data_IF_866764761954
#
_entry.id   IF_866764761954
#
_cell.length_a   1.000
_cell.length_b   1.000
_cell.length_c   1.000
_cell.angle_alpha   90.00
_cell.angle_beta   90.00
_cell.angle_gamma   90.00
#
_symmetry.space_group_name_H-M   'P 1'
#
loop_
_entity.id
_entity.type
_entity.pdbx_description
1 polymer ?
#
# COMPACT_ATOMS: atom_id res chain seq x y z
N UNK A 1 -1.42 21.45 16.37
CA UNK A 1 -0.95 19.85 16.55
C UNK A 1 -0.97 20.07 15.38
N UNK A 2 0.26 18.89 14.31
CA UNK A 2 0.36 18.71 13.31
C UNK A 2 0.18 17.56 12.81
N UNK A 3 -1.08 17.03 12.38
CA UNK A 3 -1.35 15.88 11.85
C UNK A 3 -1.54 15.74 10.07
N UNK A 4 -0.24 15.33 10.01
CA UNK A 4 0.05 15.55 8.15
C UNK A 4 0.19 14.62 7.40
N UNK A 5 -0.62 13.99 6.77
CA UNK A 5 -0.24 12.87 5.79
C UNK A 5 -0.59 11.23 6.27
N UNK A 6 0.63 11.11 7.24
CA UNK A 6 1.40 9.85 7.72
C UNK A 6 0.12 8.99 8.79
N UNK A 7 -0.40 9.99 9.07
CA UNK A 7 -1.72 9.36 10.67
C UNK A 7 -2.64 8.82 9.49
N UNK A 8 -2.84 9.25 8.45
CA UNK A 8 -3.95 9.56 8.04
C UNK A 8 -3.75 7.70 6.89
N UNK A 9 -2.86 7.67 6.19
CA UNK A 9 -2.06 6.36 5.43
C UNK A 9 -1.67 5.33 6.42
N UNK A 10 -1.76 5.72 7.75
CA UNK A 10 -1.47 4.74 8.87
C UNK A 10 -3.30 4.25 9.05
N UNK A 11 -3.88 5.20 9.09
CA UNK A 11 -5.24 4.84 9.52
C UNK A 11 -5.71 4.25 8.25
N UNK A 12 -5.85 4.47 7.22
CA UNK A 12 -5.90 3.50 5.89
C UNK A 12 -5.64 2.12 5.86
N UNK A 13 -4.29 1.79 6.35
CA UNK A 13 -3.65 0.42 6.65
C UNK A 13 -4.74 -0.26 7.57
N UNK A 14 -4.74 -0.36 8.89
CA UNK A 14 -5.70 -0.17 9.98
C UNK A 14 -6.71 -0.46 9.42
N UNK A 15 -7.67 0.68 8.61
CA UNK A 15 -9.25 0.52 8.11
C UNK A 15 -8.73 -1.19 7.17
N UNK A 16 -7.72 -1.57 6.28
CA UNK A 16 -7.31 -2.62 5.09
C UNK A 16 -7.52 -3.91 5.87
N UNK A 17 -6.55 -3.56 7.56
CA UNK A 17 -6.39 -4.87 7.84
C UNK A 17 -7.93 -5.21 8.63
N UNK A 18 -8.73 -4.07 9.21
CA UNK A 18 -9.74 -4.73 10.00
C UNK A 18 -10.80 -5.20 8.96
N UNK A 19 -11.28 -4.41 8.02
CA UNK A 19 -11.58 -5.23 6.81
C UNK A 19 -10.84 -6.36 6.34
N UNK A 20 -10.18 -6.73 6.65
CA UNK A 20 -10.07 -8.14 6.02
C UNK A 20 -9.72 -8.33 4.35
N UNK A 21 -9.83 -6.90 3.61
CA UNK A 21 -9.55 -7.13 1.78
C UNK A 21 -9.02 -5.36 2.00
N UNK A 22 -8.65 -6.04 0.64
CA UNK A 22 -8.42 -4.88 -0.28
C UNK A 22 -9.74 -3.68 -0.82
N UNK A 23 -9.47 -2.82 -1.62
CA UNK A 23 -10.34 -1.41 -2.07
C UNK A 23 -9.68 -1.36 -3.48
N UNK A 24 -10.11 -2.15 -4.22
CA UNK A 24 -9.36 -2.88 -5.51
C UNK A 24 -10.68 -2.76 -6.46
N UNK A 25 -11.99 -2.99 -6.57
CA UNK A 25 -12.88 -2.18 -6.64
C UNK A 25 -14.04 -0.95 -6.34
N UNK A 26 -14.73 -0.24 -7.55
CA UNK A 26 -15.54 0.81 -6.68
C UNK A 26 -17.04 -0.21 -5.98
N UNK A 27 -17.08 -1.00 -5.76
CA UNK A 27 -18.12 -1.74 -5.68
C UNK A 27 -17.43 -2.13 -3.71
N UNK A 28 -16.16 -2.44 -3.63
CA UNK A 28 -15.55 -3.10 -1.91
C UNK A 28 -15.60 -1.81 -1.21
N UNK A 29 -16.09 -0.40 -1.59
CA UNK A 29 -16.29 0.41 -0.73
C UNK A 29 -17.42 1.02 -0.82
N UNK A 30 -18.54 0.00 -0.88
CA UNK A 30 -19.69 -0.19 -1.02
C UNK A 30 -20.09 -1.25 0.15
N UNK A 31 -19.50 -1.69 0.19
CA UNK A 31 -19.08 -3.31 0.86
C UNK A 31 -18.73 -2.30 2.28
N UNK A 32 -17.50 -1.95 2.76
CA UNK A 32 -16.70 -1.30 3.66
C UNK A 32 -17.67 0.13 4.05
N UNK A 33 -18.65 0.42 3.22
CA UNK A 33 -19.49 1.09 3.43
C UNK A 33 -20.60 0.95 4.67
N UNK A 34 -20.90 -0.53 4.34
CA UNK A 34 -21.86 -1.42 5.02
C UNK A 34 -21.00 -2.01 6.69
N UNK A 35 -19.54 -2.44 6.35
CA UNK A 35 -19.18 -2.91 7.25
C UNK A 35 -19.14 -2.06 8.92
N UNK A 36 -18.52 -0.38 7.84
CA UNK A 36 -18.23 0.45 8.67
C UNK A 36 -19.69 0.69 9.99
N UNK A 37 -20.70 0.60 9.11
CA UNK A 37 -21.85 0.67 9.64
C UNK A 37 -22.63 -0.04 10.83
N UNK A 38 -21.98 -0.99 10.40
CA UNK A 38 -22.40 -2.45 11.59
C UNK A 38 -21.40 -2.95 12.61
N UNK A 39 -19.97 -2.10 12.45
CA UNK A 39 -19.49 -2.35 13.48
C UNK A 39 -19.53 -1.10 14.47
N UNK A 40 -19.74 -0.07 13.88
CA UNK A 40 -19.83 1.97 14.37
C UNK A 40 -21.14 1.99 14.48
N UNK A 41 -22.25 1.56 14.36
CA UNK A 41 -23.68 2.13 14.28
C UNK A 41 -24.05 3.19 13.42
N UNK A 42 -22.27 3.93 12.65
CA UNK A 42 -22.59 5.00 11.67
C UNK A 42 -22.47 4.92 10.27
N UNK A 43 -22.90 6.02 9.67
CA UNK A 43 -22.34 5.71 7.72
C UNK A 43 -21.54 6.52 7.19
N UNK A 44 -20.21 6.07 7.00
CA UNK A 44 -19.97 7.28 6.02
C UNK A 44 -20.19 6.09 4.48
N UNK A 45 -20.27 7.08 3.55
CA UNK A 45 -20.86 7.08 2.42
C UNK A 45 -19.70 6.58 1.27
N UNK A 46 -19.72 5.38 0.57
CA UNK A 46 -19.10 5.16 -0.02
C UNK A 46 -18.05 6.28 -1.25
N UNK A 47 -18.85 7.35 -1.52
CA UNK A 47 -18.11 8.30 -2.35
C UNK A 47 -17.15 9.54 -1.41
N UNK A 48 -16.98 9.17 0.10
CA UNK A 48 -16.41 9.82 1.36
C UNK A 48 -15.08 8.86 0.97
N UNK A 49 -15.07 7.44 1.34
CA UNK A 49 -13.95 6.54 1.46
C UNK A 49 -13.56 6.39 0.22
N UNK A 50 -13.90 6.64 -0.90
CA UNK A 50 -13.32 6.94 -2.48
C UNK A 50 -12.50 8.04 -2.75
N UNK A 51 -13.04 9.05 -1.87
CA UNK A 51 -12.27 10.30 -1.88
C UNK A 51 -10.85 10.33 -0.96
N UNK A 52 -11.21 9.74 0.56
CA UNK A 52 -10.04 9.61 1.33
C UNK A 52 -8.58 8.30 0.75
N UNK A 53 -9.36 7.11 -0.21
CA UNK A 53 -8.51 6.40 -0.50
C UNK A 53 -8.12 7.07 -1.64
N UNK A 54 -8.84 7.76 -2.17
CA UNK A 54 -7.51 8.56 -3.61
C UNK A 54 -8.34 8.02 -5.10
N UNK A 55 -9.64 7.40 -4.60
CA UNK A 55 -10.03 6.39 -5.97
C UNK A 55 -10.96 7.67 -7.14
N UNK A 56 -11.71 8.90 -5.99
CA UNK A 56 -12.07 9.77 -6.56
C UNK A 56 -11.20 10.88 -6.14
N UNK A 57 -10.94 12.47 -7.33
CA UNK A 57 -10.45 13.67 -6.73
C UNK A 57 -10.68 14.05 -5.32
N UNK A 58 -9.84 14.27 -4.25
CA UNK A 58 -10.41 14.97 -2.69
C UNK A 58 -11.03 16.72 -3.31
N UNK A 59 -12.24 16.53 -2.96
CA UNK A 59 -12.60 17.95 -3.26
C UNK A 59 -12.60 18.91 -1.85
N UNK A 60 -12.24 17.95 -0.42
CA UNK A 60 -11.80 18.77 0.44
C UNK A 60 -11.17 18.09 1.16
N UNK A 61 -10.49 18.80 2.44
CA UNK A 61 -9.35 17.84 3.41
C UNK A 61 -10.73 16.96 4.11
N UNK A 62 -10.28 15.58 4.83
CA UNK A 62 -11.43 14.58 5.24
C UNK A 62 -11.74 15.24 6.74
N UNK A 63 -13.28 15.26 7.21
CA UNK A 63 -13.74 15.55 8.62
C UNK A 63 -13.25 15.18 9.92
N UNK A 64 -12.28 16.03 10.85
CA UNK A 64 -12.13 15.22 11.58
C UNK A 64 -13.09 14.01 12.78
N UNK A 65 -14.73 14.66 12.24
CA UNK A 65 -15.19 13.40 12.75
C UNK A 65 -15.58 11.78 12.10
N UNK A 66 -15.36 12.46 10.63
CA UNK A 66 -15.38 10.78 9.53
C UNK A 66 -14.02 10.23 9.77
N UNK A 67 -12.95 10.48 10.21
CA UNK A 67 -11.72 10.18 10.80
C UNK A 67 -12.00 9.60 12.01
N UNK A 68 -12.55 10.06 13.35
CA UNK A 68 -13.21 9.51 14.35
C UNK A 68 -14.31 8.88 14.24
N UNK A 69 -14.70 8.24 13.39
CA UNK A 69 -15.83 7.07 13.03
C UNK A 69 -15.03 6.33 12.67
N UNK A 70 -13.74 6.44 11.96
CA UNK A 70 -13.09 5.25 11.25
C UNK A 70 -11.71 5.13 12.09
N UNK A 71 -11.58 5.82 12.95
CA UNK A 71 -10.48 5.00 13.82
C UNK A 71 -11.41 4.17 15.40
N UNK A 72 -12.66 4.60 15.50
CA UNK A 72 -13.50 3.52 15.84
C UNK A 72 -14.05 2.67 15.21
N UNK A 73 -13.90 2.19 14.64
CA UNK A 73 -13.81 1.03 13.04
C UNK A 73 -12.89 0.05 13.39
N UNK A 74 -11.46 1.01 13.79
CA UNK A 74 -10.67 0.10 14.00
C UNK A 74 -9.97 -0.52 15.06
N UNK A 75 -11.44 0.24 16.60
CA UNK A 75 -11.04 -0.30 17.81
C UNK A 75 -10.47 0.88 18.73
N UNK A 76 -10.55 1.78 18.18
CA UNK A 76 -9.92 3.27 19.11
C UNK A 76 -11.10 4.24 19.35
N UNK A 77 -10.98 4.78 20.41
CA UNK A 77 -11.84 5.56 21.40
C UNK A 77 -12.65 6.98 19.75
N UNK A 78 -11.39 6.96 19.52
CA UNK A 78 -11.55 8.46 18.28
C UNK A 78 -9.88 8.69 17.52
N UNK A 79 -10.33 9.96 16.40
CA UNK A 79 -8.86 10.26 15.94
C UNK A 79 -7.91 10.72 17.03
N UNK A 80 -8.02 11.50 17.92
CA UNK A 80 -7.34 12.01 18.17
C UNK A 80 -6.18 10.62 19.58
N UNK A 81 -6.97 9.66 19.57
CA UNK A 81 -6.55 8.89 20.47
C UNK A 81 -5.91 7.89 19.81
N UNK A 82 -6.13 7.66 18.51
CA UNK A 82 -5.61 6.94 17.34
C UNK A 82 -4.12 7.44 16.98
N UNK A 83 -4.19 8.83 16.97
CA UNK A 83 -3.16 9.54 16.36
C UNK A 83 -1.99 9.40 17.82
N UNK A 84 -2.14 9.46 19.11
CA UNK A 84 -1.24 9.82 19.88
C UNK A 84 -1.09 8.21 20.21
N UNK A 85 -1.77 7.34 19.96
CA UNK A 85 -1.15 5.64 20.25
C UNK A 85 -0.46 5.56 18.69
N UNK A 86 -0.04 6.23 17.64
CA UNK A 86 0.88 6.21 16.87
C UNK A 86 2.22 6.63 17.00
N UNK A 87 2.28 7.91 18.10
CA UNK A 87 3.23 8.40 18.36
C UNK A 87 4.27 7.68 19.60
N UNK A 88 3.14 6.87 20.35
CA UNK A 88 4.12 5.95 21.24
C UNK A 88 4.36 5.06 20.42
N UNK A 89 5.64 4.67 20.69
CA UNK A 89 5.75 3.31 20.66
C UNK A 89 5.51 1.93 21.51
N UNK A 90 5.40 0.70 20.85
CA UNK A 90 4.83 -0.38 21.76
C UNK A 90 5.45 -0.17 23.23
N UNK A 91 4.85 0.05 24.22
CA UNK A 91 5.34 0.52 25.55
C UNK A 91 3.67 0.21 26.16
N UNK A 92 4.36 -0.16 27.93
CA UNK A 92 2.91 -0.75 28.46
C UNK A 92 1.93 0.44 28.65
N UNK A 93 0.72 0.01 29.20
CA UNK A 93 -0.33 0.78 29.46
C UNK A 93 -0.30 1.41 31.56
N UNK A 94 -0.69 2.43 31.49
CA UNK A 94 -1.70 2.55 32.60
C UNK A 94 -3.31 2.53 32.73
N UNK A 95 -4.00 2.25 33.27
CA UNK A 95 -5.32 2.17 33.47
C UNK A 95 -6.14 3.59 33.59
N UNK A 96 -7.39 3.83 33.78
CA UNK A 96 -8.81 2.26 34.09
C UNK A 96 -10.21 3.02 33.96
N UNK A 97 -11.22 2.73 33.99
CA UNK A 97 -11.89 1.95 34.37
C UNK A 97 -13.12 1.74 33.59
N UNK A 98 -14.34 1.08 34.13
CA UNK A 98 -14.38 -0.64 33.88
C UNK A 98 -15.28 -0.78 32.90
N UNK A 99 -15.53 -2.13 32.68
CA UNK A 99 -16.33 -3.02 32.77
C UNK A 99 -17.33 -3.67 31.05
N UNK A 100 -16.60 -4.31 30.52
CA UNK A 100 -17.19 -5.42 29.72
C UNK A 100 -16.83 -7.25 30.06
N UNK A 101 -17.51 -7.58 30.77
CA UNK A 101 -16.77 -9.27 29.98
C UNK A 101 -16.60 -9.98 29.00
N UNK A 102 -15.90 -10.34 28.24
CA UNK A 102 -15.46 -11.04 27.49
C UNK A 102 -14.73 -11.93 27.17
N UNK A 103 -15.33 -13.41 27.00
CA UNK A 103 -14.70 -15.21 27.89
C UNK A 103 -14.13 -15.62 26.55
N UNK A 104 -12.89 -16.31 26.64
CA UNK A 104 -12.39 -17.28 26.26
C UNK A 104 -11.88 -16.77 24.92
N UNK A 105 -10.37 -16.82 24.84
CA UNK A 105 -9.53 -16.78 23.91
C UNK A 105 -8.35 -18.06 24.05
N UNK A 106 -8.16 -17.78 25.28
CA UNK A 106 -6.69 -18.69 25.66
C UNK A 106 -6.38 -19.69 25.38
N UNK A 107 -7.50 -20.89 25.07
CA UNK A 107 -7.10 -22.47 24.25
C UNK A 107 -6.68 -22.53 23.24
N UNK A 108 -6.77 -21.60 22.00
CA UNK A 108 -6.64 -21.67 20.61
C UNK A 108 -5.04 -21.59 20.62
N UNK A 109 -4.16 -20.49 21.10
CA UNK A 109 -2.81 -19.74 21.05
C UNK A 109 -2.04 -20.90 21.45
N UNK A 110 -2.21 -21.98 22.56
CA UNK A 110 -1.30 -22.89 23.61
C UNK A 110 -1.20 -23.94 22.49
N UNK A 111 -2.47 -24.88 22.03
CA UNK A 111 -2.63 -25.71 21.12
C UNK A 111 -1.71 -25.40 19.74
N UNK A 112 -2.06 -24.63 18.80
CA UNK A 112 -0.97 -24.21 17.80
C UNK A 112 0.86 -24.05 18.62
N UNK A 113 1.21 -23.37 19.29
CA UNK A 113 2.19 -23.40 19.88
C UNK A 113 2.94 -25.07 20.16
N UNK A 114 2.40 -25.38 20.22
CA UNK A 114 2.96 -27.47 20.25
C UNK A 114 2.82 -27.84 19.40
N UNK A 115 1.83 -27.77 18.47
CA UNK A 115 2.31 -28.19 17.30
C UNK A 115 3.36 -27.31 16.47
N UNK A 116 3.98 -26.09 16.14
CA UNK A 116 5.11 -25.60 15.75
C UNK A 116 6.42 -25.83 15.94
N UNK A 117 5.96 -26.44 17.43
CA UNK A 117 7.36 -27.05 17.92
C UNK A 117 7.94 -28.39 17.71
N UNK A 118 6.61 -29.23 17.19
CA UNK A 118 7.03 -30.61 16.55
C UNK A 118 7.65 -30.45 15.32
N UNK A 119 7.72 -29.92 14.56
CA UNK A 119 8.08 -30.15 12.47
C UNK A 119 9.38 -29.56 12.68
N UNK A 120 9.60 -28.30 13.63
CA UNK A 120 11.27 -27.95 13.58
C UNK A 120 12.43 -28.70 14.23
N UNK A 121 12.26 -30.23 13.62
CA UNK A 121 13.68 -31.25 14.11
C UNK A 121 13.16 -31.96 13.45
N UNK A 122 14.14 -31.76 11.91
CA UNK A 122 14.39 -32.41 10.83
C UNK A 122 15.60 -31.89 9.86
N UNK A 123 16.34 -31.87 10.63
CA UNK A 123 18.20 -31.57 9.83
C UNK A 123 19.05 -32.76 9.78
N UNK A 124 19.82 -32.61 8.53
CA UNK A 124 20.52 -33.68 7.83
C UNK A 124 21.98 -33.23 8.17
N UNK A 125 22.54 -34.33 8.83
CA UNK A 125 24.14 -34.18 8.52
C UNK A 125 24.83 -33.93 7.49
N UNK A 126 25.25 -33.25 7.29
CA UNK A 126 26.61 -32.90 5.58
C UNK A 126 27.47 -32.70 6.41
N UNK A 127 28.87 -33.39 5.96
CA UNK A 127 30.00 -33.77 5.88
C UNK A 127 30.53 -32.76 5.50
N UNK A 128 32.27 -32.62 6.56
CA UNK A 128 32.93 -31.33 6.43
C UNK A 128 34.40 -31.73 5.76
N UNK A 129 34.88 -31.36 4.65
CA UNK A 129 35.67 -30.71 4.81
C UNK A 129 36.44 -29.24 4.20
N UNK A 130 37.44 -28.56 4.06
CA UNK A 130 38.82 -28.89 5.21
C UNK A 130 39.47 -27.57 5.28
N UNK A 131 40.21 -27.07 6.17
CA UNK A 131 41.54 -25.66 6.53
C UNK A 131 42.05 -25.54 5.62
N UNK A 132 42.47 -23.98 5.15
CA UNK A 132 43.42 -23.41 4.69
C UNK A 132 43.71 -22.15 5.34
N UNK A 133 44.55 -21.58 5.42
CA UNK A 133 44.78 -20.88 6.51
C UNK A 133 45.57 -19.55 6.20
N UNK A 134 45.19 -18.46 6.17
CA UNK A 134 46.37 -17.28 6.29
C UNK A 134 46.21 -16.00 7.52
N UNK A 135 47.22 -15.61 8.34
CA UNK A 135 47.31 -14.52 9.25
C UNK A 135 46.12 -13.62 9.40
N UNK A 136 46.17 -13.53 11.15
CA UNK A 136 46.09 -12.69 11.81
C UNK A 136 45.72 -11.14 11.78
N UNK A 137 44.53 -11.20 12.48
CA UNK A 137 44.58 -10.10 13.95
C UNK A 137 44.05 -10.26 15.07
N UNK A 138 44.16 -10.15 15.96
CA UNK A 138 43.39 -11.01 17.33
C UNK A 138 42.74 -9.21 17.89
N UNK A 139 41.25 -9.10 18.59
CA UNK A 139 40.43 -8.75 19.32
C UNK A 139 39.72 -9.87 19.66
N UNK A 140 39.42 -9.84 21.11
CA UNK A 140 38.36 -10.77 22.09
C UNK A 140 37.84 -9.66 22.91
N UNK A 141 36.77 -9.88 23.42
CA UNK A 141 35.95 -9.37 24.49
C UNK A 141 34.99 -7.85 23.81
N UNK A 142 33.49 -8.10 23.93
CA UNK A 142 32.69 -9.04 24.18
C UNK A 142 31.22 -9.24 23.57
N UNK A 143 30.52 -10.03 24.29
CA UNK A 143 29.62 -10.90 22.46
C UNK A 143 28.35 -10.51 22.78
N UNK A 144 28.01 -9.60 21.77
CA UNK A 144 26.68 -9.52 21.58
C UNK A 144 26.45 -10.56 19.70
N UNK A 145 26.17 -11.68 19.64
CA UNK A 145 26.26 -12.66 18.55
C UNK A 145 24.50 -12.32 17.67
N UNK A 146 23.91 -11.35 17.75
CA UNK A 146 22.51 -10.72 17.14
C UNK A 146 22.79 -9.50 16.72
N UNK A 147 23.08 -9.53 15.45
CA UNK A 147 22.39 -8.69 14.58
C UNK A 147 23.03 -9.01 12.81
N UNK A 148 24.20 -9.64 12.86
CA UNK A 148 24.77 -9.36 10.94
C UNK A 148 23.43 -10.40 10.23
N UNK A 149 22.66 -11.42 10.19
CA UNK A 149 21.90 -12.48 9.46
C UNK A 149 20.53 -11.37 9.36
N UNK A 150 19.70 -10.53 10.09
CA UNK A 150 18.93 -9.91 10.31
C UNK A 150 19.29 -8.42 9.43
N UNK A 151 20.32 -7.92 9.75
CA UNK A 151 20.69 -6.77 8.74
C UNK A 151 21.10 -6.64 6.96
N UNK A 152 21.39 -8.26 7.10
CA UNK A 152 21.75 -9.11 5.53
C UNK A 152 20.38 -9.40 5.07
N UNK A 153 19.00 -9.54 5.90
CA UNK A 153 17.82 -9.63 5.66
C UNK A 153 17.45 -9.00 5.02
N UNK A 154 17.47 -7.20 5.66
CA UNK A 154 16.56 -6.39 5.66
C UNK A 154 16.98 -5.66 4.84
N UNK A 155 18.43 -5.87 4.58
CA UNK A 155 18.96 -5.13 2.81
C UNK A 155 18.72 -5.80 1.72
N UNK A 156 18.86 -7.28 1.33
CA UNK A 156 18.50 -7.70 0.85
C UNK A 156 16.80 -7.63 0.37
N UNK A 157 16.29 -7.45 1.23
CA UNK A 157 14.16 -7.26 1.26
C UNK A 157 13.97 -6.05 0.42
N UNK A 158 15.00 -5.04 1.39
CA UNK A 158 15.19 -3.56 0.22
C UNK A 158 15.54 -3.32 -0.63
N UNK A 159 16.80 -4.21 -1.08
CA UNK A 159 16.81 -4.18 -2.34
C UNK A 159 16.32 -4.97 -3.43
N UNK A 160 15.28 -5.79 -2.94
CA UNK A 160 14.75 -6.73 -3.71
C UNK A 160 13.28 -5.19 -4.05
N UNK A 161 12.90 -5.09 -3.22
CA UNK A 161 12.07 -3.91 -3.28
C UNK A 161 12.41 -2.60 -4.21
N UNK A 162 13.54 -2.23 -4.15
CA UNK A 162 13.96 -1.11 -4.90
C UNK A 162 14.05 -1.54 -6.57
N UNK A 163 14.52 -2.99 -6.64
CA UNK A 163 14.72 -3.41 -8.36
C UNK A 163 12.98 -3.21 -8.73
N UNK A 164 12.46 -4.02 -7.92
CA UNK A 164 11.01 -4.14 -8.46
C UNK A 164 10.42 -3.07 -8.90
N UNK A 165 10.25 -1.86 -7.47
CA UNK A 165 9.97 -0.56 -8.19
C UNK A 165 10.31 0.19 -9.30
N UNK A 166 11.90 -0.22 -9.48
CA UNK A 166 12.37 0.96 -10.49
C UNK A 166 12.10 -0.12 -12.00
N UNK A 167 11.79 -1.43 -12.12
CA UNK A 167 11.13 -2.41 -13.07
C UNK A 167 10.04 -1.56 -13.12
N UNK A 168 9.01 -1.44 -12.52
CA UNK A 168 7.77 -0.87 -12.44
C UNK A 168 7.57 -0.23 -13.05
N UNK A 169 8.09 1.16 -12.59
CA UNK A 169 8.46 2.51 -12.75
C UNK A 169 8.67 2.24 -13.82
N UNK A 170 9.82 2.33 -14.34
CA UNK A 170 10.57 2.01 -16.14
C UNK A 170 9.59 1.24 -17.11
N UNK A 171 8.62 0.77 -16.51
CA UNK A 171 7.84 -0.12 -17.60
C UNK A 171 6.61 0.95 -17.34
N UNK A 172 6.07 1.59 -16.34
CA UNK A 172 4.65 2.80 -16.34
C UNK A 172 5.35 3.22 -17.72
N UNK A 173 6.22 4.32 -16.97
CA UNK A 173 7.16 5.35 -18.26
C UNK A 173 7.05 4.84 -19.90
N UNK A 174 7.63 3.40 -20.21
CA UNK A 174 7.49 3.22 -21.39
C UNK A 174 6.31 3.08 -22.34
N UNK A 175 4.79 3.11 -21.17
CA UNK A 175 3.51 3.17 -22.06
C UNK A 175 3.37 4.36 -22.03
N UNK A 176 3.63 5.14 -21.00
CA UNK A 176 3.27 6.49 -20.88
C UNK A 176 3.71 7.21 -22.37
N UNK A 177 5.21 7.14 -22.53
CA UNK A 177 5.80 7.25 -23.86
C UNK A 177 5.42 6.84 -25.21
N UNK A 178 5.07 5.89 -25.30
CA UNK A 178 4.19 5.09 -26.42
C UNK A 178 3.00 6.04 -26.60
N UNK A 179 2.41 6.42 -25.31
CA UNK A 179 0.94 7.11 -25.98
C UNK A 179 1.16 8.49 -26.43
N UNK A 180 2.26 9.20 -25.39
CA UNK A 180 2.35 10.20 -25.70
C UNK A 180 3.09 10.48 -27.53
N UNK A 181 3.78 9.45 -28.30
CA UNK A 181 4.17 9.50 -29.54
C UNK A 181 3.71 9.60 -30.40
N UNK A 182 1.85 9.43 -30.13
CA UNK A 182 1.05 9.72 -31.03
C UNK A 182 0.28 10.93 -31.12
N UNK A 183 0.44 11.99 -30.25
CA UNK A 183 0.54 13.55 -29.89
C UNK A 183 0.44 14.39 -31.17
N UNK A 184 1.18 13.78 -32.22
CA UNK A 184 1.13 14.66 -33.91
C UNK A 184 0.44 13.72 -34.37
N UNK A 185 -0.06 12.74 -34.59
CA UNK A 185 -0.83 11.42 -35.53
C UNK A 185 -2.07 12.00 -35.13
N UNK A 186 -2.93 12.83 -34.39
CA UNK A 186 -4.25 13.08 -33.83
C UNK A 186 -4.22 14.28 -34.13
N UNK A 187 -5.39 15.04 -34.34
CA UNK A 187 -6.15 16.11 -33.27
C UNK A 187 -6.09 16.24 -31.54
N UNK A 188 -6.40 17.60 -30.94
CA UNK A 188 -6.12 17.28 -29.76
C UNK A 188 -7.17 16.80 -28.66
N UNK A 189 -8.61 16.97 -29.48
CA UNK A 189 -9.77 16.19 -28.89
C UNK A 189 -9.44 14.47 -28.71
N UNK A 190 -9.16 14.07 -29.80
CA UNK A 190 -8.83 12.61 -30.33
C UNK A 190 -7.54 12.70 -29.67
N UNK A 191 -6.47 13.00 -29.40
CA UNK A 191 -5.66 12.96 -28.41
C UNK A 191 -5.99 12.58 -27.05
N UNK A 192 -6.67 13.74 -26.71
CA UNK A 192 -7.28 13.61 -25.51
C UNK A 192 -8.04 12.31 -24.55
N UNK A 193 -9.00 12.09 -25.61
CA UNK A 193 -9.78 11.03 -25.36
C UNK A 193 -9.05 9.99 -25.30
N UNK A 194 -7.80 9.87 -26.68
CA UNK A 194 -7.13 8.22 -26.21
C UNK A 194 -6.59 8.28 -25.30
N UNK A 195 -5.98 9.57 -24.58
CA UNK A 195 -4.68 9.81 -23.48
C UNK A 195 -6.09 9.29 -22.39
N UNK A 196 -7.16 9.73 -22.28
CA UNK A 196 -7.87 9.50 -21.11
C UNK A 196 -8.15 7.84 -20.77
N UNK A 197 -8.55 7.07 -22.00
CA UNK A 197 -8.79 5.91 -22.36
C UNK A 197 -7.40 4.89 -22.24
N UNK A 198 -6.35 5.32 -22.24
CA UNK A 198 -5.24 4.72 -22.40
C UNK A 198 -4.58 4.69 -20.87
N UNK A 199 -4.44 5.77 -20.31
CA UNK A 199 -4.30 5.89 -19.14
C UNK A 199 -4.78 4.76 -17.80
N UNK A 200 -6.23 4.41 -18.08
CA UNK A 200 -7.45 3.74 -17.35
C UNK A 200 -6.27 1.97 -17.87
N UNK A 201 -6.16 1.73 -18.92
CA UNK A 201 -5.78 0.67 -19.84
C UNK A 201 -4.20 0.29 -18.85
N UNK A 202 -3.33 1.12 -19.20
CA UNK A 202 -2.07 1.19 -18.84
C UNK A 202 -1.89 1.24 -17.13
N UNK A 203 -2.76 1.98 -16.40
CA UNK A 203 -2.55 1.96 -15.03
C UNK A 203 -3.46 1.32 -14.16
N UNK A 204 -4.27 0.66 -14.24
CA UNK A 204 -5.19 -0.38 -13.68
C UNK A 204 -5.39 -1.46 -13.92
N UNK A 205 -4.94 -1.74 -15.59
CA UNK A 205 -5.06 -3.53 -15.94
C UNK A 205 -3.27 -4.12 -16.25
N UNK A 206 -3.07 -3.38 -17.11
CA UNK A 206 -1.88 -3.21 -17.80
C UNK A 206 -0.50 -3.51 -16.34
N UNK A 207 -0.61 -2.46 -15.98
CA UNK A 207 0.49 -2.06 -14.64
C UNK A 207 -0.20 -3.54 -13.41
N UNK A 208 -1.18 -3.66 -13.16
CA UNK A 208 -1.54 -4.23 -12.22
C UNK A 208 -1.16 -5.53 -12.10
N UNK A 209 -0.98 -6.50 -13.35
CA UNK A 209 -1.12 -7.50 -14.07
C UNK A 209 0.66 -7.65 -13.71
N UNK A 210 1.48 -6.42 -14.13
CA UNK A 210 3.18 -6.35 -14.12
C UNK A 210 3.32 -6.54 -12.85
N UNK A 211 2.76 -5.90 -11.38
CA UNK A 211 3.29 -5.57 -10.48
C UNK A 211 2.85 -7.09 -8.96
N UNK A 212 1.60 -7.42 -9.99
CA UNK A 212 1.15 -8.59 -8.99
C UNK A 212 2.14 -10.11 -9.38
N UNK A 213 3.08 -10.03 -10.58
CA UNK A 213 3.52 -10.87 -11.13
C UNK A 213 5.27 -10.64 -10.70
N UNK A 214 4.83 -9.66 -10.56
CA UNK A 214 7.00 -8.89 -9.83
C UNK A 214 6.81 -9.17 -8.77
N UNK A 215 5.57 -9.27 -7.89
CA UNK A 215 5.99 -9.66 -6.33
C UNK A 215 5.95 -10.75 -6.28
N UNK A 216 5.41 -11.50 -6.76
CA UNK A 216 5.38 -12.96 -6.57
C UNK A 216 6.61 -13.69 -7.08
N UNK A 217 7.27 -13.39 -8.05
CA UNK A 217 8.58 -13.48 -8.17
C UNK A 217 9.90 -12.98 -7.40
N UNK A 218 9.73 -11.34 -6.66
CA UNK A 218 10.86 -11.31 -5.83
C UNK A 218 10.76 -11.77 -4.12
N UNK A 219 8.79 -11.58 -3.70
CA UNK A 219 9.27 -12.21 -2.53
C UNK A 219 8.16 -13.37 -2.40
N UNK A 220 8.25 -14.58 -3.11
CA UNK A 220 7.84 -16.02 -3.05
C UNK A 220 7.40 -16.23 -2.16
N UNK A 221 6.27 -16.74 -1.12
CA UNK A 221 5.59 -16.92 0.02
C UNK A 221 5.29 -16.03 0.94
N UNK A 222 5.61 -14.75 0.69
CA UNK A 222 5.01 -13.72 1.46
C UNK A 222 4.36 -12.72 1.53
N UNK A 223 2.87 -13.16 1.64
CA UNK A 223 1.63 -12.84 1.23
C UNK A 223 1.74 -11.40 1.79
N UNK A 224 2.37 -10.85 3.06
CA UNK A 224 2.05 -9.41 3.54
C UNK A 224 2.75 -8.55 2.57
N UNK A 225 4.06 -8.69 2.36
CA UNK A 225 4.95 -8.34 1.78
C UNK A 225 4.73 -8.06 0.30
N UNK A 226 4.33 -9.19 -0.50
CA UNK A 226 3.33 -8.92 -1.83
C UNK A 226 2.52 -7.94 -2.05
N UNK A 227 1.39 -7.96 -0.74
CA UNK A 227 0.48 -6.55 -1.23
C UNK A 227 1.32 -5.84 -0.58
N UNK A 228 1.89 -5.31 0.41
CA UNK A 228 2.20 -3.89 0.93
C UNK A 228 2.75 -3.52 -0.66
N UNK A 229 4.12 -3.93 -1.00
CA UNK A 229 4.98 -3.92 -1.67
C UNK A 229 4.46 -3.38 -3.52
N UNK A 230 3.13 -4.24 -3.56
CA UNK A 230 2.79 -4.76 -4.45
C UNK A 230 1.59 -3.07 -4.86
N UNK A 231 0.90 -2.75 -3.36
CA UNK A 231 0.38 -1.35 -3.13
C UNK A 231 0.63 -0.45 -3.51
N UNK A 232 2.44 -0.30 -3.11
CA UNK A 232 3.12 0.66 -2.93
C UNK A 232 3.41 1.36 -4.36
N UNK A 233 4.22 0.02 -4.99
CA UNK A 233 4.56 0.01 -6.40
C UNK A 233 3.49 1.01 -7.13
N UNK A 234 2.33 0.14 -7.09
CA UNK A 234 1.00 0.38 -8.01
C UNK A 234 0.57 1.81 -7.43
N UNK A 235 0.64 2.38 -6.50
CA UNK A 235 0.84 3.95 -6.36
C UNK A 235 1.49 4.64 -7.12
N UNK A 236 2.60 4.91 -6.93
CA UNK A 236 3.78 5.24 -7.60
C UNK A 236 3.50 5.15 -8.98
N UNK A 237 3.39 3.96 -9.25
CA UNK A 237 3.32 3.55 -11.18
C UNK A 237 2.00 4.83 -11.49
N UNK A 238 0.94 4.84 -10.98
CA UNK A 238 -0.24 5.71 -11.12
C UNK A 238 0.45 7.24 -11.35
N UNK A 239 0.72 7.87 -10.11
CA UNK A 239 1.19 9.01 -10.02
C UNK A 239 2.54 8.94 -11.32
N UNK A 240 2.97 8.31 -11.66
CA UNK A 240 3.97 8.59 -13.09
C UNK A 240 3.15 8.63 -14.13
N UNK A 241 2.42 7.57 -13.96
CA UNK A 241 1.23 7.68 -15.17
C UNK A 241 0.35 9.03 -15.42
N UNK A 242 -0.27 9.68 -14.30
CA UNK A 242 -0.57 11.03 -14.18
C UNK A 242 0.23 11.99 -14.29
N UNK A 243 1.02 11.99 -14.71
CA UNK A 243 1.76 13.22 -14.21
C UNK A 243 2.55 13.03 -15.99
N UNK A 244 3.32 11.99 -16.50
CA UNK A 244 3.47 11.94 -18.37
C UNK A 244 1.91 12.25 -19.01
N UNK A 245 0.97 12.24 -17.99
CA UNK A 245 -0.13 12.34 -19.57
C UNK A 245 -0.93 13.54 -19.43
N UNK A 246 -0.65 14.22 -18.57
CA UNK A 246 -1.51 15.64 -18.04
C UNK A 246 -0.62 16.58 -18.81
N UNK A 247 -0.07 16.41 -19.71
CA UNK A 247 0.80 17.88 -20.65
C UNK A 247 -0.62 17.44 -22.04
N UNK A 248 -1.91 18.30 -21.78
CA UNK A 248 -2.43 18.92 -22.92
C UNK A 248 -2.85 20.01 -22.74
N UNK A 249 -2.56 21.26 -23.15
CA UNK A 249 -2.59 22.41 -23.19
C UNK A 249 -4.15 23.10 -23.18
N UNK A 250 -4.18 23.98 -21.77
CA UNK A 250 -5.77 24.43 -21.75
C UNK A 250 -6.32 25.01 -22.84
N UNK A 251 -5.26 26.06 -23.23
CA UNK A 251 -5.52 26.92 -24.29
C UNK A 251 -5.30 26.23 -26.05
N UNK A 252 -4.86 25.34 -25.66
CA UNK A 252 -5.24 24.63 -27.54
C UNK A 252 -7.05 23.55 -27.18
N UNK A 253 -6.84 23.20 -26.19
CA UNK A 253 -8.00 22.48 -25.96
C UNK A 253 -9.42 23.60 -26.07
N UNK A 254 -9.14 24.27 -25.56
CA UNK A 254 -9.78 25.48 -25.60
C UNK A 254 -10.52 26.27 -27.11
N UNK A 255 -9.65 26.27 -28.00
CA UNK A 255 -9.40 26.79 -29.04
C UNK A 255 -9.95 25.80 -30.21
N UNK A 256 -9.17 24.67 -29.93
CA UNK A 256 -9.93 23.77 -31.18
C UNK A 256 -11.42 23.23 -30.49
N UNK A 257 -11.71 23.32 -29.62
CA UNK A 257 -13.97 23.08 -29.24
C UNK A 257 -14.20 24.26 -29.19
N UNK A 258 -13.72 25.57 -29.73
CA UNK A 258 -14.42 26.33 -30.67
C UNK A 258 -14.21 26.28 -31.92
N UNK A 259 -13.56 25.90 -32.28
CA UNK A 259 -13.53 25.50 -33.91
C UNK A 259 -14.28 24.46 -34.25
N UNK A 260 -14.33 23.48 -33.31
CA UNK A 260 -15.63 22.37 -33.59
C UNK A 260 -17.05 22.78 -33.91
N UNK A 261 -17.13 23.77 -32.62
CA UNK A 261 -19.04 24.29 -32.54
C UNK A 261 -19.19 25.39 -33.68
N UNK A 262 -18.26 26.37 -34.21
CA UNK A 262 -17.89 27.29 -35.60
C UNK A 262 -18.21 26.39 -36.59
N UNK A 263 -17.63 24.94 -36.97
CA UNK A 263 -17.71 23.96 -37.94
C UNK A 263 -19.28 23.29 -38.09
N UNK A 264 -20.11 23.59 -37.34
CA UNK A 264 -21.66 22.75 -36.77
C UNK A 264 -22.68 23.86 -37.17
N UNK A 265 -22.19 24.96 -37.16
CA UNK A 265 -23.50 26.09 -37.56
C UNK A 265 -23.10 26.47 -38.85
#
# INVERSE_FOLDING_TARGET
MIYSKEHIDLLKRAIIECFGRTLDSPTDYDMLSADIRECTGETISSATLKRLFGYLKPSTAPRPSTLSVLARYVGYTGWSDFCQAQQTGPSESPDSIPGRKIMGIGVILVLGIVMFFVESKREVPITAPQILHTHDTVYIEHAVEIKDTTVHILTDEHRRYELALRYCIGTAKRQCDSVRARRSQMDILAYKNYVDSAYFAIAFDYMDKVIKRRMQEDFPGDSLLIMRYGNEIFAQCREVCVELMREIPIDELTSAARSEQNAQQ
#
